data_IF_918489115661
#
_entry.id   IF_918489115661
#
_cell.length_a   1.000
_cell.length_b   1.000
_cell.length_c   1.000
_cell.angle_alpha   90.00
_cell.angle_beta   90.00
_cell.angle_gamma   90.00
#
_symmetry.space_group_name_H-M   'P 1'
#
loop_
_entity.id
_entity.type
_entity.pdbx_description
1 polymer ?
#
# COMPACT_ATOMS: atom_id res chain seq x y z
N UNK A 1 76.87 -28.46 -24.03
CA UNK A 1 75.57 -27.93 -23.57
C UNK A 1 76.38 -26.68 -22.34
N UNK A 2 76.53 -25.44 -22.92
CA UNK A 2 77.24 -24.55 -21.88
C UNK A 2 76.15 -24.32 -20.62
N UNK A 3 77.72 -24.68 -19.61
CA UNK A 3 76.67 -24.71 -18.21
C UNK A 3 76.27 -23.01 -17.84
N UNK A 4 76.83 -22.21 -18.36
CA UNK A 4 75.68 -20.89 -18.35
C UNK A 4 74.39 -21.00 -18.62
N UNK A 5 74.26 -21.61 -20.03
CA UNK A 5 73.01 -21.85 -20.55
C UNK A 5 71.57 -22.89 -19.44
N UNK A 6 72.53 -23.34 -18.95
CA UNK A 6 72.12 -24.45 -18.31
C UNK A 6 71.40 -24.22 -16.79
N UNK A 7 72.44 -23.16 -16.58
CA UNK A 7 71.89 -22.33 -15.08
C UNK A 7 71.29 -20.94 -15.36
N UNK A 8 71.13 -20.70 -16.28
CA UNK A 8 69.63 -19.59 -16.80
C UNK A 8 68.52 -20.03 -16.89
N UNK A 9 68.30 -21.27 -17.58
CA UNK A 9 67.62 -22.55 -18.07
C UNK A 9 66.96 -22.60 -16.70
N UNK A 10 67.57 -23.38 -15.74
CA UNK A 10 67.04 -23.72 -14.64
C UNK A 10 66.65 -22.41 -14.04
N UNK A 11 66.92 -21.59 -13.70
CA UNK A 11 66.36 -20.17 -13.12
C UNK A 11 65.26 -19.41 -13.68
N UNK A 12 65.01 -19.85 -15.00
CA UNK A 12 64.14 -19.50 -15.62
C UNK A 12 62.71 -20.14 -15.43
N UNK A 13 62.81 -21.65 -15.45
CA UNK A 13 61.61 -22.51 -15.09
C UNK A 13 61.62 -22.17 -13.40
N UNK A 14 62.17 -22.02 -12.57
CA UNK A 14 62.15 -22.05 -11.21
C UNK A 14 61.06 -20.54 -11.04
N UNK A 15 61.28 -19.72 -11.64
CA UNK A 15 60.52 -18.28 -11.75
C UNK A 15 59.04 -18.31 -12.39
N UNK A 16 59.35 -19.33 -13.51
CA UNK A 16 57.97 -20.22 -13.75
C UNK A 16 57.05 -20.46 -12.76
N UNK A 17 57.68 -21.68 -12.57
CA UNK A 17 57.08 -22.23 -11.28
C UNK A 17 56.75 -21.62 -10.10
N UNK A 18 57.44 -20.49 -9.66
CA UNK A 18 56.98 -19.80 -8.45
C UNK A 18 56.10 -18.58 -8.97
N UNK A 19 55.90 -18.32 -9.95
CA UNK A 19 54.85 -17.03 -10.41
C UNK A 19 53.60 -18.25 -10.45
N UNK A 20 53.68 -19.08 -11.10
CA UNK A 20 52.05 -20.27 -11.24
C UNK A 20 52.16 -20.29 -10.01
N UNK A 21 53.08 -20.68 -8.57
CA UNK A 21 52.44 -20.87 -7.26
C UNK A 21 51.71 -20.02 -6.99
N UNK A 22 52.34 -18.72 -7.09
CA UNK A 22 51.85 -17.36 -7.00
C UNK A 22 50.67 -17.12 -7.27
N UNK A 23 50.10 -16.95 -8.20
CA UNK A 23 48.94 -17.01 -8.99
C UNK A 23 48.11 -17.95 -8.73
N UNK A 24 48.50 -19.26 -8.80
CA UNK A 24 47.29 -20.21 -8.08
C UNK A 24 47.33 -19.82 -6.36
N UNK A 25 48.14 -19.56 -5.57
CA UNK A 25 48.00 -18.98 -4.17
C UNK A 25 46.66 -17.37 -3.82
N UNK A 26 47.43 -16.61 -5.46
CA UNK A 26 46.20 -15.60 -5.24
C UNK A 26 44.72 -15.91 -6.12
N UNK A 27 44.52 -16.59 -6.68
CA UNK A 27 43.32 -16.99 -7.58
C UNK A 27 42.23 -17.77 -7.08
N UNK A 28 42.89 -18.89 -6.67
CA UNK A 28 42.04 -19.64 -5.83
C UNK A 28 41.19 -19.32 -4.71
N UNK A 29 41.69 -18.27 -3.51
CA UNK A 29 40.93 -18.03 -2.79
C UNK A 29 39.65 -16.92 -3.01
N UNK A 30 39.96 -15.89 -4.49
CA UNK A 30 39.19 -15.43 -5.41
C UNK A 30 38.17 -16.23 -5.69
N UNK A 31 38.24 -17.32 -6.29
CA UNK A 31 37.58 -18.46 -7.04
C UNK A 31 36.85 -18.64 -6.08
N UNK A 32 37.21 -19.16 -5.21
CA UNK A 32 36.41 -19.25 -4.41
C UNK A 32 35.56 -18.57 -3.46
N UNK A 33 35.68 -17.16 -3.17
CA UNK A 33 34.78 -16.25 -2.91
C UNK A 33 33.86 -15.70 -4.02
N UNK A 34 34.14 -15.63 -4.90
CA UNK A 34 33.42 -15.67 -6.25
C UNK A 34 32.02 -16.89 -5.88
N UNK A 35 32.62 -17.76 -5.65
CA UNK A 35 31.47 -19.38 -5.78
C UNK A 35 30.93 -19.02 -4.13
N UNK A 36 31.28 -18.37 -3.24
CA UNK A 36 30.66 -18.28 -2.11
C UNK A 36 29.69 -17.34 -2.61
N UNK A 37 29.76 -16.25 -2.94
CA UNK A 37 29.47 -15.27 -3.59
C UNK A 37 27.89 -15.59 -4.39
N UNK A 38 28.33 -16.90 -5.37
CA UNK A 38 27.37 -17.46 -6.37
C UNK A 38 26.28 -18.05 -5.73
N UNK A 39 26.90 -18.66 -5.00
CA UNK A 39 26.05 -19.57 -3.59
C UNK A 39 25.18 -18.70 -3.06
N UNK A 40 25.42 -17.57 -2.26
CA UNK A 40 24.82 -16.82 -1.66
C UNK A 40 24.23 -16.03 -2.33
N UNK A 41 24.04 -16.12 -3.56
CA UNK A 41 22.89 -15.60 -4.81
C UNK A 41 22.01 -16.33 -5.02
N UNK A 42 22.70 -17.79 -4.90
CA UNK A 42 21.31 -18.72 -5.03
C UNK A 42 20.43 -19.29 -3.97
N UNK A 43 21.51 -18.58 -2.96
CA UNK A 43 20.09 -18.85 -1.43
C UNK A 43 19.51 -17.74 -1.12
N UNK A 44 19.82 -16.67 -1.84
CA UNK A 44 19.02 -15.53 -1.52
C UNK A 44 17.93 -15.32 -2.61
N UNK A 45 18.05 -16.36 -3.74
CA UNK A 45 16.83 -16.20 -5.14
C UNK A 45 15.88 -17.20 -4.61
N UNK A 46 14.81 -16.27 -3.49
CA UNK A 46 13.68 -16.43 -3.40
C UNK A 46 13.09 -15.07 -2.46
N UNK A 47 13.18 -14.46 -3.21
CA UNK A 47 12.17 -12.94 -2.92
C UNK A 47 11.65 -12.06 -4.64
N UNK A 48 12.26 -12.81 -5.32
CA UNK A 48 11.76 -12.18 -6.48
C UNK A 48 10.41 -11.82 -6.56
N UNK A 49 9.49 -10.89 -6.13
CA UNK A 49 8.16 -10.76 -5.58
C UNK A 49 7.86 -10.42 -7.09
N UNK A 50 7.53 -11.93 -7.87
CA UNK A 50 6.52 -11.78 -8.87
C UNK A 50 4.99 -11.24 -7.98
N UNK A 51 4.32 -10.88 -8.37
CA UNK A 51 2.84 -9.88 -8.21
C UNK A 51 2.24 -11.58 -7.89
N UNK A 52 1.76 -11.49 -6.47
CA UNK A 52 1.38 -12.99 -6.29
C UNK A 52 -0.24 -12.97 -7.14
N UNK A 53 -0.37 -14.33 -7.51
CA UNK A 53 -1.59 -14.54 -7.97
C UNK A 53 -2.99 -13.72 -7.02
N UNK A 54 -3.83 -12.95 -8.44
CA UNK A 54 -5.26 -12.42 -7.76
C UNK A 54 -5.56 -13.70 -6.63
N UNK A 55 -6.73 -13.01 -5.89
CA UNK A 55 -7.75 -13.77 -5.12
C UNK A 55 -8.08 -15.67 -6.03
N UNK A 56 -7.85 -16.83 -5.12
CA UNK A 56 -8.09 -17.98 -6.17
C UNK A 56 -9.12 -17.66 -7.46
N UNK A 57 -9.42 -18.50 -8.01
CA UNK A 57 -10.39 -18.68 -9.15
C UNK A 57 -11.20 -19.46 -8.25
N UNK A 58 -11.35 -20.62 -7.05
CA UNK A 58 -12.29 -20.57 -5.93
C UNK A 58 -12.87 -19.55 -5.25
N UNK A 59 -11.77 -19.00 -4.41
CA UNK A 59 -12.60 -17.61 -3.67
C UNK A 59 -13.31 -16.83 -4.88
N UNK A 60 -12.83 -16.69 -5.50
CA UNK A 60 -13.43 -15.76 -6.90
C UNK A 60 -14.91 -15.70 -7.60
N UNK A 61 -15.00 -17.28 -7.76
CA UNK A 61 -15.84 -17.94 -7.39
C UNK A 61 -17.49 -17.40 -6.69
N UNK A 62 -16.94 -17.22 -5.42
CA UNK A 62 -18.19 -16.90 -4.64
C UNK A 62 -18.16 -15.12 -4.85
N UNK A 63 -17.67 -14.35 -5.67
CA UNK A 63 -17.52 -13.21 -5.64
C UNK A 63 -19.09 -12.31 -5.70
N UNK A 64 -20.11 -13.20 -7.05
CA UNK A 64 -21.71 -13.01 -6.66
C UNK A 64 -22.53 -12.70 -5.48
N UNK A 65 -22.28 -14.30 -4.89
CA UNK A 65 -22.62 -14.54 -3.19
C UNK A 65 -21.95 -13.18 -2.41
N UNK A 66 -20.87 -12.94 -2.00
CA UNK A 66 -20.59 -12.19 -1.35
C UNK A 66 -21.47 -10.66 -1.63
N UNK A 67 -21.33 -10.34 -2.76
CA UNK A 67 -21.14 -9.42 -3.09
C UNK A 67 -22.98 -8.92 -2.81
N UNK A 68 -23.65 -10.54 -3.08
CA UNK A 68 -25.32 -10.35 -2.50
C UNK A 68 -25.57 -9.78 -0.86
N UNK A 69 -24.44 -10.28 -0.18
CA UNK A 69 -24.69 -10.55 1.40
C UNK A 69 -24.02 -9.00 1.92
N UNK A 70 -22.81 -8.64 1.23
CA UNK A 70 -22.51 -7.26 1.36
C UNK A 70 -23.33 -6.10 1.40
N UNK A 71 -24.13 -6.43 0.10
CA UNK A 71 -25.24 -5.39 0.25
C UNK A 71 -26.47 -5.68 1.25
N UNK A 72 -26.74 -6.63 1.28
CA UNK A 72 -27.88 -7.26 2.13
C UNK A 72 -27.60 -6.71 3.47
N UNK A 73 -26.18 -6.84 4.16
CA UNK A 73 -25.74 -6.01 5.11
C UNK A 73 -25.32 -4.60 5.69
N UNK A 74 -25.34 -3.51 4.37
CA UNK A 74 -25.18 -2.59 4.36
C UNK A 74 -23.77 -2.19 4.52
N UNK A 75 -22.51 -3.20 3.88
CA UNK A 75 -21.36 -3.25 3.93
C UNK A 75 -20.83 -3.17 2.28
N UNK A 76 -21.72 -2.82 1.69
CA UNK A 76 -21.11 -2.39 0.10
C UNK A 76 -19.60 -1.46 0.06
N UNK A 77 -18.78 -2.47 -0.80
CA UNK A 77 -17.58 -2.01 -0.87
C UNK A 77 -16.50 -2.80 -0.02
N UNK A 78 -16.72 -3.73 0.82
CA UNK A 78 -16.35 -4.35 1.32
C UNK A 78 -16.20 -5.96 0.98
N UNK A 79 -16.55 -5.91 -0.70
CA UNK A 79 -16.15 -7.41 -0.80
C UNK A 79 -15.13 -8.13 -1.38
N UNK A 80 -13.96 -7.32 -1.12
CA UNK A 80 -12.58 -7.81 -1.69
C UNK A 80 -12.37 -8.03 -0.53
N UNK A 81 -12.41 -7.25 0.47
CA UNK A 81 -12.02 -7.26 2.28
C UNK A 81 -12.49 -9.23 2.86
N UNK A 82 -13.94 -8.89 2.05
CA UNK A 82 -14.28 -10.26 2.58
C UNK A 82 -14.00 -11.36 1.94
N UNK A 83 -13.53 -11.92 0.52
CA UNK A 83 -12.99 -12.45 -0.17
C UNK A 83 -11.51 -12.76 -0.03
N UNK A 84 -10.82 -11.47 0.37
CA UNK A 84 -9.29 -11.58 0.90
C UNK A 84 -9.50 -12.16 2.86
N UNK A 85 -10.56 -12.71 3.57
CA UNK A 85 -10.50 -13.08 4.79
C UNK A 85 -10.97 -13.66 4.00
N UNK A 86 -11.35 -14.74 3.17
CA UNK A 86 -12.15 -15.96 2.67
C UNK A 86 -10.86 -16.70 2.38
N UNK A 87 -9.95 -16.27 1.60
CA UNK A 87 -8.41 -16.55 1.25
C UNK A 87 -7.75 -17.34 2.37
N UNK A 88 -7.73 -16.10 3.33
CA UNK A 88 -7.15 -16.39 4.82
C UNK A 88 -7.85 -17.75 5.43
N UNK A 89 -8.76 -17.42 5.63
CA UNK A 89 -9.50 -19.02 6.52
C UNK A 89 -9.93 -20.20 5.98
N UNK A 90 -10.02 -20.39 4.37
CA UNK A 90 -9.92 -21.54 3.40
C UNK A 90 -9.10 -21.46 2.38
N UNK A 91 -8.99 -20.55 1.44
CA UNK A 91 -8.46 -20.52 0.28
C UNK A 91 -10.03 -20.42 -0.39
N UNK A 92 -11.56 -20.27 0.40
CA UNK A 92 -12.44 -20.77 -0.51
C UNK A 92 -13.13 -22.42 -0.53
N UNK A 93 -12.20 -23.03 0.39
CA UNK A 93 -12.75 -24.56 0.05
C UNK A 93 -13.99 -25.04 1.08
N UNK A 94 -14.70 -25.47 1.19
CA UNK A 94 -16.07 -26.07 1.39
C UNK A 94 -15.69 -26.95 2.80
N UNK A 95 -16.28 -27.17 3.94
CA UNK A 95 -17.58 -27.03 3.98
C UNK A 95 -18.05 -25.82 4.47
N UNK A 96 -17.03 -24.52 4.99
CA UNK A 96 -17.06 -23.53 5.98
C UNK A 96 -16.09 -22.20 5.15
N UNK A 97 -16.19 -22.32 4.17
CA UNK A 97 -15.35 -21.16 3.03
C UNK A 97 -15.28 -19.80 4.08
N UNK A 98 -15.79 -19.64 4.94
CA UNK A 98 -15.14 -18.36 5.89
C UNK A 98 -14.87 -18.61 7.29
N UNK A 99 -14.93 -19.88 7.53
CA UNK A 99 -14.75 -20.39 9.28
C UNK A 99 -15.46 -19.41 10.21
N UNK A 100 -16.87 -19.40 9.71
CA UNK A 100 -17.73 -19.08 10.10
C UNK A 100 -18.49 -20.16 11.40
N UNK A 101 -18.87 -20.49 11.46
CA UNK A 101 -19.38 -22.00 12.07
C UNK A 101 -18.99 -21.65 13.54
N UNK A 102 -18.09 -21.22 13.86
CA UNK A 102 -17.92 -21.25 15.60
C UNK A 102 -18.57 -19.94 16.13
N UNK A 103 -18.84 -18.69 14.95
CA UNK A 103 -19.29 -17.12 15.49
C UNK A 103 -20.54 -17.00 15.85
N UNK A 104 -21.29 -16.17 16.27
CA UNK A 104 -22.52 -16.14 16.93
C UNK A 104 -23.49 -16.40 15.65
N UNK A 105 -23.25 -15.77 14.41
CA UNK A 105 -24.04 -15.50 13.41
C UNK A 105 -24.13 -17.29 12.48
N UNK A 106 -22.61 -17.87 13.24
CA UNK A 106 -22.38 -19.11 12.45
C UNK A 106 -23.97 -19.91 13.06
N UNK A 107 -23.78 -19.71 14.28
CA UNK A 107 -25.25 -20.25 15.49
C UNK A 107 -26.14 -20.55 15.04
N UNK A 108 -26.63 -19.06 14.56
CA UNK A 108 -27.71 -18.63 14.14
C UNK A 108 -28.63 -19.33 12.50
N UNK A 109 -27.36 -19.79 11.68
CA UNK A 109 -27.45 -20.31 10.20
C UNK A 109 -27.34 -21.95 10.62
N UNK A 110 -26.87 -22.53 12.12
CA UNK A 110 -27.35 -23.69 12.26
C UNK A 110 -28.30 -23.87 12.89
N UNK A 111 -29.31 -23.18 13.54
CA UNK A 111 -30.48 -23.07 14.20
C UNK A 111 -31.83 -23.39 12.99
N UNK A 112 -31.42 -22.32 11.67
CA UNK A 112 -33.03 -21.93 11.01
C UNK A 112 -32.92 -22.82 9.88
N UNK A 113 -31.33 -23.57 9.73
CA UNK A 113 -31.30 -24.07 8.53
C UNK A 113 -30.98 -25.65 9.13
N UNK A 114 -30.94 -25.77 9.97
CA UNK A 114 -31.09 -27.06 10.72
C UNK A 114 -32.24 -28.60 10.46
N UNK A 115 -33.43 -27.71 9.68
CA UNK A 115 -34.28 -28.94 9.10
C UNK A 115 -33.93 -29.88 8.52
N UNK A 116 -32.68 -30.29 8.18
CA UNK A 116 -32.15 -31.32 7.43
C UNK A 116 -30.96 -32.03 8.21
N UNK A 117 -30.64 -31.88 9.40
CA UNK A 117 -29.61 -32.53 10.13
C UNK A 117 -28.00 -32.20 9.86
N UNK A 118 -27.17 -31.78 10.34
CA UNK A 118 -25.41 -31.73 10.20
C UNK A 118 -24.96 -30.77 10.34
N UNK A 119 -25.46 -29.33 11.43
CA UNK A 119 -24.61 -27.98 11.31
C UNK A 119 -24.49 -28.29 13.25
N UNK A 120 -23.09 -28.11 13.16
CA UNK A 120 -22.44 -28.00 14.86
C UNK A 120 -22.17 -26.67 14.92
N UNK A 121 -21.76 -26.27 16.28
CA UNK A 121 -20.81 -24.85 16.66
C UNK A 121 -19.29 -25.52 17.03
N UNK A 122 -18.56 -25.21 15.76
CA UNK A 122 -17.13 -25.90 16.27
C UNK A 122 -16.59 -25.98 15.09
N UNK A 123 -15.02 -25.92 14.30
CA UNK A 123 -14.76 -25.96 12.88
C UNK A 123 -15.47 -26.96 12.37
N UNK A 124 -15.39 -26.30 11.16
CA UNK A 124 -16.38 -27.23 10.03
C UNK A 124 -17.69 -27.48 10.22
N UNK A 125 -18.15 -26.70 11.20
CA UNK A 125 -19.76 -26.78 11.78
C UNK A 125 -20.70 -27.05 10.86
N UNK A 126 -20.40 -26.01 9.79
CA UNK A 126 -21.52 -26.27 8.84
C UNK A 126 -21.08 -27.46 7.64
N UNK A 127 -22.06 -27.57 6.93
CA UNK A 127 -21.96 -29.46 6.13
C UNK A 127 -21.64 -29.01 4.42
N UNK A 128 -20.69 -29.78 3.90
CA UNK A 128 -20.60 -29.46 2.47
C UNK A 128 -22.00 -29.61 1.91
N UNK A 129 -21.59 -28.36 0.49
CA UNK A 129 -23.14 -27.46 -0.15
C UNK A 129 -23.74 -27.09 0.45
N UNK A 130 -23.03 -26.12 1.29
CA UNK A 130 -23.41 -25.18 2.63
C UNK A 130 -23.46 -24.15 2.71
N UNK A 131 -22.06 -23.83 1.89
CA UNK A 131 -21.72 -22.49 1.36
C UNK A 131 -21.52 -21.24 1.68
N UNK A 132 -23.22 -20.83 1.06
CA UNK A 132 -24.16 -19.49 1.06
C UNK A 132 -24.14 -19.88 2.74
N UNK A 133 -24.50 -21.07 3.59
CA UNK A 133 -24.64 -20.41 5.49
C UNK A 133 -22.82 -19.59 5.73
N UNK A 134 -21.92 -20.23 5.73
CA UNK A 134 -21.06 -19.77 6.02
C UNK A 134 -20.35 -18.38 5.33
N UNK A 135 -20.79 -18.39 4.37
CA UNK A 135 -20.78 -16.46 3.41
C UNK A 135 -21.52 -15.59 4.69
N UNK A 136 -22.67 -15.74 4.44
CA UNK A 136 -24.36 -15.57 5.28
C UNK A 136 -23.28 -15.20 6.94
N UNK A 137 -22.84 -15.83 7.80
CA UNK A 137 -22.76 -15.99 8.70
C UNK A 137 -21.09 -14.84 8.72
N UNK A 138 -20.30 -15.76 7.87
CA UNK A 138 -18.76 -14.61 8.20
C UNK A 138 -19.08 -13.17 7.67
N UNK A 139 -19.99 -12.74 6.76
CA UNK A 139 -20.08 -11.03 6.25
C UNK A 139 -20.93 -10.36 7.48
N UNK A 140 -21.69 -11.39 7.91
CA UNK A 140 -22.21 -10.86 9.68
C UNK A 140 -21.17 -10.39 10.55
N UNK A 141 -20.54 -11.60 10.91
CA UNK A 141 -19.43 -11.08 11.98
C UNK A 141 -18.53 -9.88 11.17
N UNK A 142 -18.15 -10.28 9.97
CA UNK A 142 -17.61 -9.19 9.36
C UNK A 142 -17.74 -7.97 9.78
N UNK A 143 -19.40 -7.38 9.42
CA UNK A 143 -19.61 -6.36 10.02
C UNK A 143 -19.88 -6.04 10.83
N UNK A 144 -20.12 -7.03 12.00
CA UNK A 144 -19.75 -6.58 13.58
C UNK A 144 -18.58 -6.27 13.63
N UNK A 145 -17.69 -7.00 13.42
CA UNK A 145 -16.29 -6.52 13.80
C UNK A 145 -15.80 -4.77 12.88
N UNK A 146 -16.21 -4.66 11.87
CA UNK A 146 -15.95 -3.48 11.18
C UNK A 146 -16.79 -1.98 11.91
N UNK A 147 -17.83 -2.34 12.30
CA UNK A 147 -18.36 -1.59 13.32
C UNK A 147 -18.09 -1.64 14.55
N UNK A 148 -17.40 -1.87 15.12
CA UNK A 148 -16.96 -2.15 16.61
C UNK A 148 -15.40 -2.11 16.59
N UNK A 149 -14.93 -1.81 15.64
CA UNK A 149 -13.49 -1.08 15.05
C UNK A 149 -13.49 0.46 14.88
N UNK A 150 -14.87 0.88 14.76
CA UNK A 150 -14.96 2.28 13.94
C UNK A 150 -14.20 2.50 12.25
N UNK A 151 -14.62 1.31 11.53
CA UNK A 151 -13.93 1.08 10.43
C UNK A 151 -14.83 2.47 9.70
N UNK A 152 -13.86 3.47 9.19
CA UNK A 152 -14.85 4.73 8.86
C UNK A 152 -15.48 4.33 6.91
N UNK A 153 -14.16 3.05 6.43
CA UNK A 153 -14.42 3.42 5.03
C UNK A 153 -13.50 1.89 5.11
N UNK A 154 -13.61 1.24 3.20
CA UNK A 154 -12.54 0.02 2.88
C UNK A 154 -11.34 0.27 2.77
N UNK A 155 -11.30 1.83 3.11
CA UNK A 155 -9.54 1.96 3.11
C UNK A 155 -8.62 2.57 4.14
N UNK A 156 -10.07 2.79 5.40
CA UNK A 156 -9.77 2.61 6.34
C UNK A 156 -8.95 1.52 7.37
N UNK A 157 -7.83 1.03 6.81
CA UNK A 157 -6.20 0.32 6.68
C UNK A 157 -6.24 0.14 7.92
N UNK A 158 -6.14 0.92 8.96
CA UNK A 158 -5.76 0.74 10.46
C UNK A 158 -6.45 -0.03 11.31
N UNK A 159 -7.88 0.65 11.41
CA UNK A 159 -9.09 -0.03 11.48
C UNK A 159 -9.67 -1.20 11.23
N UNK A 160 -9.55 -1.41 10.22
CA UNK A 160 -9.61 -2.70 9.22
C UNK A 160 -8.82 -3.46 9.92
N UNK A 161 -7.53 -3.81 9.87
CA UNK A 161 -6.31 -4.33 10.56
C UNK A 161 -7.15 -4.53 11.85
N UNK A 162 -8.01 -3.62 12.76
CA UNK A 162 -8.33 -4.48 14.19
C UNK A 162 -9.19 -5.26 14.07
N UNK A 163 -10.09 -5.10 12.83
CA UNK A 163 -11.29 -5.60 12.83
C UNK A 163 -11.16 -7.04 12.13
N UNK A 164 -10.55 -7.11 11.19
CA UNK A 164 -10.29 -8.74 10.62
C UNK A 164 -9.40 -9.79 11.54
N UNK A 165 -8.25 -9.26 12.67
CA UNK A 165 -7.90 -9.50 13.40
C UNK A 165 -8.67 -10.20 15.02
N UNK A 166 -10.35 -9.12 14.84
CA UNK A 166 -11.47 -9.66 15.63
C UNK A 166 -12.01 -10.53 15.17
N UNK A 167 -12.29 -10.60 13.78
CA UNK A 167 -13.01 -11.90 13.38
C UNK A 167 -11.98 -13.09 13.85
N UNK A 168 -10.66 -13.35 13.93
CA UNK A 168 -9.76 -14.25 14.15
C UNK A 168 -9.81 -14.96 15.50
N UNK A 169 -9.81 -13.46 16.58
CA UNK A 169 -9.78 -13.23 17.90
C UNK A 169 -10.91 -13.41 18.83
N UNK A 170 -12.35 -13.33 18.01
CA UNK A 170 -13.67 -12.89 18.97
C UNK A 170 -13.22 -11.18 19.25
N UNK A 171 -14.56 -10.42 18.69
CA UNK A 171 -13.92 -8.84 18.08
C UNK A 171 -14.18 -8.22 19.29
N UNK A 172 -15.00 -9.07 19.89
CA UNK A 172 -15.85 -8.29 21.32
C UNK A 172 -14.39 -8.16 22.77
N UNK A 173 -13.44 -9.52 22.99
CA UNK A 173 -12.53 -8.95 23.82
C UNK A 173 -11.12 -8.49 23.24
N UNK A 174 -10.85 -9.25 21.85
CA UNK A 174 -9.75 -8.51 21.05
C UNK A 174 -9.86 -6.50 21.28
N UNK A 175 -10.97 -5.94 20.62
CA UNK A 175 -11.34 -4.49 20.33
C UNK A 175 -11.34 -3.83 21.69
N UNK A 176 -11.96 -4.11 22.25
CA UNK A 176 -12.25 -3.76 23.88
C UNK A 176 -10.57 -3.67 24.59
N UNK A 177 -9.80 -4.64 24.72
CA UNK A 177 -8.62 -4.43 24.69
C UNK A 177 -7.07 -3.53 23.87
N UNK A 178 -7.87 -3.84 22.77
CA UNK A 178 -6.77 -3.06 21.70
C UNK A 178 -6.72 -1.46 22.02
N UNK A 179 -8.34 -1.41 22.31
CA UNK A 179 -8.86 0.40 22.11
C UNK A 179 -7.80 0.73 23.88
N UNK A 180 -7.88 -0.09 24.61
CA UNK A 180 -6.53 0.21 25.96
C UNK A 180 -5.13 0.30 25.58
N UNK A 181 -4.81 -0.21 24.45
CA UNK A 181 -3.47 0.03 24.09
C UNK A 181 -3.61 0.71 22.91
N UNK A 182 -3.75 2.01 22.67
CA UNK A 182 -3.59 2.89 21.57
C UNK A 182 -4.73 2.38 20.53
N UNK A 183 -5.39 1.72 20.12
CA UNK A 183 -6.57 1.46 19.54
C UNK A 183 -5.93 0.85 17.70
N UNK A 184 -4.68 0.92 17.83
CA UNK A 184 -4.18 0.57 16.13
C UNK A 184 -3.55 -0.68 16.25
N UNK A 185 -3.52 -1.62 15.47
CA UNK A 185 -2.52 -3.36 15.19
C UNK A 185 -1.29 -2.99 15.02
N UNK A 186 -0.88 -3.68 15.79
CA UNK A 186 0.59 -4.13 15.47
C UNK A 186 0.77 -5.66 15.60
N UNK A 187 1.54 -6.46 15.24
CA UNK A 187 1.50 -7.54 15.16
C UNK A 187 2.40 -8.08 16.78
N UNK A 188 3.13 -6.99 17.38
CA UNK A 188 3.77 -6.93 18.81
C UNK A 188 2.44 -7.07 19.69
N UNK A 189 1.38 -6.07 19.56
CA UNK A 189 -0.07 -6.29 20.51
C UNK A 189 -0.81 -7.21 20.63
N UNK A 190 -0.75 -7.89 19.29
CA UNK A 190 -1.69 -9.11 18.65
C UNK A 190 -0.72 -10.22 19.02
N UNK A 191 0.65 -10.38 19.56
CA UNK A 191 1.46 -11.62 19.90
C UNK A 191 0.69 -11.59 21.29
N UNK A 192 0.93 -10.17 22.02
CA UNK A 192 0.82 -10.02 23.46
C UNK A 192 -0.61 -10.64 23.54
N UNK A 193 -1.59 -9.54 23.32
CA UNK A 193 -3.13 -10.41 23.30
C UNK A 193 -3.18 -11.97 23.27
N UNK A 194 -2.44 -12.74 22.24
CA UNK A 194 -2.26 -14.04 22.06
C UNK A 194 -1.88 -15.01 22.94
N UNK A 195 -1.04 -14.33 23.91
CA UNK A 195 -0.06 -14.83 25.21
C UNK A 195 -0.82 -14.82 26.74
N UNK A 196 -1.27 -13.75 26.48
CA UNK A 196 -2.56 -13.35 28.08
C UNK A 196 -3.59 -13.26 27.87
N UNK A 197 -4.43 -13.34 26.95
CA UNK A 197 -6.15 -13.24 26.60
C UNK A 197 -6.58 -14.26 26.41
N UNK A 198 -6.02 -14.88 24.96
CA UNK A 198 -6.72 -15.70 24.63
C UNK A 198 -6.92 -16.93 25.44
N UNK A 199 -8.34 -17.59 25.86
CA UNK A 199 -9.06 -18.52 26.53
C UNK A 199 -8.30 -19.84 26.20
N UNK A 200 -7.94 -20.51 27.54
CA UNK A 200 -7.24 -21.34 27.55
C UNK A 200 -7.82 -22.78 26.54
N UNK A 201 -6.95 -23.66 25.61
CA UNK A 201 -7.39 -24.22 24.39
C UNK A 201 -7.58 -23.39 23.20
N UNK A 202 -8.24 -21.87 23.54
CA UNK A 202 -8.28 -21.25 21.93
C UNK A 202 -6.94 -20.63 21.43
N UNK A 203 -6.47 -21.51 20.13
CA UNK A 203 -5.36 -20.59 19.60
C UNK A 203 -5.82 -19.72 17.87
N UNK A 204 -6.21 -18.67 18.51
CA UNK A 204 -5.74 -17.74 17.33
C UNK A 204 -4.46 -17.43 16.69
N UNK A 205 -4.40 -16.99 15.44
CA UNK A 205 -3.00 -16.52 14.43
C UNK A 205 -2.77 -14.95 14.95
N UNK A 206 -1.37 -14.61 15.50
CA UNK A 206 -1.43 -13.21 15.72
C UNK A 206 -0.89 -12.63 14.68
N UNK A 207 -0.72 -12.96 13.27
CA UNK A 207 -0.21 -12.32 12.20
C UNK A 207 -1.39 -12.34 10.98
N UNK A 208 -2.82 -12.66 11.47
CA UNK A 208 -4.04 -12.93 10.93
C UNK A 208 -4.49 -11.76 10.14
N UNK A 209 -4.34 -10.24 10.69
CA UNK A 209 -4.43 -9.76 9.96
C UNK A 209 -3.71 -8.80 8.84
N UNK A 210 -2.01 -9.26 8.82
CA UNK A 210 -1.36 -9.14 7.91
C UNK A 210 -1.85 -10.40 6.72
N UNK A 211 -2.14 -11.46 7.06
CA UNK A 211 -2.21 -12.40 5.91
C UNK A 211 -3.06 -11.58 5.27
N UNK A 212 -4.24 -11.07 5.90
CA UNK A 212 -5.71 -10.62 5.06
C UNK A 212 -5.57 -9.54 4.52
N UNK A 213 -4.49 -8.71 5.22
CA UNK A 213 -3.74 -7.54 4.75
C UNK A 213 -3.05 -7.90 3.06
N UNK A 214 -2.46 -8.92 3.25
CA UNK A 214 -1.95 -9.27 1.93
C UNK A 214 -2.55 -9.63 0.69
N UNK A 215 -3.80 -10.25 0.81
CA UNK A 215 -4.83 -10.48 0.12
C UNK A 215 -5.80 -9.34 -0.59
N UNK A 216 -5.99 -8.61 0.52
CA UNK A 216 -6.89 -7.11 0.86
C UNK A 216 -6.43 -6.42 -0.54
N UNK A 217 -4.85 -5.97 -0.25
CA UNK A 217 -4.13 -5.18 -0.86
C UNK A 217 -4.05 -5.45 -1.99
N UNK A 218 -3.53 -6.81 -2.60
CA UNK A 218 -3.93 -6.77 -4.06
C UNK A 218 -5.12 -7.20 -4.85
N UNK A 219 -5.99 -7.11 -4.31
CA UNK A 219 -7.49 -7.24 -4.60
C UNK A 219 -7.34 -5.92 -4.62
N UNK A 220 -7.37 -4.89 -3.67
CA UNK A 220 -7.78 -3.00 -4.13
C UNK A 220 -6.62 -2.73 -4.82
N UNK A 221 -5.39 -3.41 -5.19
CA UNK A 221 -4.26 -3.20 -6.03
C UNK A 221 -3.58 -2.31 -4.99
N UNK A 222 -3.86 -2.22 -4.34
CA UNK A 222 -2.53 -0.98 -3.24
C UNK A 222 -1.38 -1.48 -2.69
N UNK A 223 -1.15 -2.82 -2.62
CA UNK A 223 -0.25 -4.01 -2.29
C UNK A 223 0.90 -3.97 -2.85
N UNK A 224 1.00 -3.35 -4.26
CA UNK A 224 2.29 -3.15 -5.65
C UNK A 224 2.35 -1.44 -5.45
N UNK A 225 2.25 -0.66 -4.40
CA UNK A 225 2.23 -0.13 -4.57
C UNK A 225 3.75 0.52 -3.62
N UNK A 226 5.11 1.00 -4.09
CA UNK A 226 6.22 1.65 -3.67
C UNK A 226 5.67 2.64 -2.39
N UNK A 227 5.07 3.03 -1.38
CA UNK A 227 5.12 4.40 -0.40
C UNK A 227 5.78 4.19 -0.30
N UNK A 228 6.69 5.88 -0.36
CA UNK A 228 7.94 6.29 0.52
C UNK A 228 7.85 7.60 1.61
N UNK A 229 8.70 7.39 2.29
CA UNK A 229 8.37 8.61 3.29
C UNK A 229 9.72 9.35 2.71
N UNK A 230 9.54 10.57 2.53
CA UNK A 230 10.49 11.98 2.05
C UNK A 230 10.85 12.58 3.24
N UNK A 231 12.00 12.96 3.40
CA UNK A 231 12.11 14.44 4.37
C UNK A 231 11.72 15.51 3.74
N UNK A 232 10.64 16.22 4.69
CA UNK A 232 9.99 17.66 4.46
C UNK A 232 10.52 18.61 5.02
N UNK A 233 10.67 19.41 5.55
CA UNK A 233 10.69 20.78 6.36
C UNK A 233 10.39 20.24 7.76
N UNK A 234 10.72 20.96 8.62
CA UNK A 234 10.47 20.41 10.00
C UNK A 234 10.35 19.47 10.84
N UNK A 235 11.26 18.58 10.38
CA UNK A 235 10.55 17.32 10.56
C UNK A 235 9.78 16.47 10.23
N UNK A 236 8.63 17.16 8.85
CA UNK A 236 7.47 16.47 8.52
C UNK A 236 7.76 15.22 7.06
N UNK A 237 7.56 14.22 7.60
CA UNK A 237 7.75 12.67 7.09
C UNK A 237 6.43 13.06 5.81
N UNK A 238 7.05 13.06 4.42
CA UNK A 238 5.86 13.15 3.40
C UNK A 238 5.37 12.40 2.90
N UNK A 239 4.60 11.90 3.16
CA UNK A 239 3.79 10.20 2.29
C UNK A 239 3.96 10.47 0.95
N UNK A 240 4.64 9.60 0.31
CA UNK A 240 5.11 9.80 -1.57
C UNK A 240 4.14 8.68 -2.24
N UNK A 241 3.38 8.58 -3.40
CA UNK A 241 2.76 8.18 -4.26
C UNK A 241 3.13 8.52 -5.84
N UNK A 242 3.26 7.60 -6.24
CA UNK A 242 3.67 7.88 -7.73
C UNK A 242 2.19 7.41 -8.56
N UNK A 243 1.56 8.12 -9.18
CA UNK A 243 0.51 7.78 -10.23
C UNK A 243 0.74 6.58 -11.29
N UNK A 244 1.96 6.24 -11.54
CA UNK A 244 2.46 5.10 -12.14
C UNK A 244 2.58 4.13 -11.34
N UNK A 245 2.42 3.97 -10.42
CA UNK A 245 2.78 2.52 -9.66
C UNK A 245 1.66 1.54 -10.18
N UNK A 246 2.29 0.35 -10.25
CA UNK A 246 1.45 -0.86 -11.25
C UNK A 246 0.16 -0.85 -10.22
N UNK A 247 0.21 -0.63 -8.80
CA UNK A 247 -1.20 -0.44 -8.25
C UNK A 247 -2.32 0.20 -8.39
N UNK A 248 -2.37 1.66 -9.07
CA UNK A 248 -3.35 2.21 -9.48
C UNK A 248 -2.98 2.38 -11.11
N UNK A 249 -1.93 2.37 -11.53
CA UNK A 249 -2.06 2.76 -12.68
C UNK A 249 -2.49 3.04 -13.77
N UNK A 250 -3.75 1.36 -13.98
CA UNK A 250 -4.30 1.07 -15.02
C UNK A 250 -5.75 1.36 -14.46
N UNK A 251 -5.83 1.90 -13.07
CA UNK A 251 -7.64 1.54 -12.65
C UNK A 251 -7.98 3.22 -13.28
N UNK A 252 -9.20 3.00 -13.44
CA UNK A 252 -10.12 4.22 -13.92
C UNK A 252 -9.97 5.68 -13.65
N UNK A 253 -9.73 6.13 -14.30
CA UNK A 253 -10.00 7.96 -14.00
C UNK A 253 -10.69 8.60 -15.16
N UNK A 254 -12.55 9.34 -14.68
CA UNK A 254 -13.29 9.34 -15.99
C UNK A 254 -12.64 8.18 -17.18
N UNK A 255 -12.80 9.05 -18.16
CA UNK A 255 -12.79 8.31 -19.45
C UNK A 255 -11.29 7.13 -19.92
N UNK A 256 -10.14 7.84 -18.52
CA UNK A 256 -8.46 7.53 -18.99
C UNK A 256 -8.51 6.83 -17.71
N UNK A 257 -6.84 6.78 -17.60
CA UNK A 257 -6.35 5.70 -16.14
C UNK A 257 -5.62 6.91 -15.42
N UNK A 258 -5.69 6.73 -13.92
CA UNK A 258 -4.73 6.87 -13.18
C UNK A 258 -3.69 7.51 -13.56
N UNK A 259 -2.42 6.31 -14.17
CA UNK A 259 -1.67 6.38 -14.47
C UNK A 259 -1.30 7.55 -15.97
N UNK A 260 -1.89 7.85 -16.38
CA UNK A 260 -2.23 9.30 -17.48
C UNK A 260 -2.45 10.10 -17.04
N UNK A 261 -3.31 10.39 -16.61
CA UNK A 261 -4.59 11.65 -15.97
C UNK A 261 -4.51 11.89 -14.63
N UNK A 262 -4.07 11.08 -13.39
CA UNK A 262 -4.51 10.93 -12.15
C UNK A 262 -3.52 11.94 -11.30
N UNK A 263 -2.94 13.23 -12.46
CA UNK A 263 -1.69 13.55 -10.92
C UNK A 263 -2.33 15.14 -10.13
N UNK A 264 -3.50 15.59 -10.57
CA UNK A 264 -3.77 16.32 -9.80
C UNK A 264 -4.39 15.73 -8.10
N UNK A 265 -5.28 14.57 -8.13
CA UNK A 265 -5.59 13.38 -7.24
C UNK A 265 -4.79 13.32 -6.49
N UNK A 266 -3.24 12.49 -7.34
CA UNK A 266 -2.00 12.05 -6.72
C UNK A 266 -1.51 12.74 -5.77
N UNK A 267 -1.22 14.37 -6.49
CA UNK A 267 -0.87 15.04 -5.77
C UNK A 267 -1.81 15.88 -4.14
N UNK A 268 -2.80 15.71 -4.42
CA UNK A 268 -3.71 15.76 -3.18
C UNK A 268 -3.68 14.54 -2.27
N UNK A 269 -3.72 13.34 -2.59
CA UNK A 269 -3.55 12.11 -1.58
C UNK A 269 -1.96 12.12 -0.87
N UNK A 270 -1.21 12.81 -1.37
CA UNK A 270 0.34 12.73 -0.89
C UNK A 270 0.41 13.67 -0.13
N UNK A 271 -0.63 15.11 0.25
CA UNK A 271 -0.92 16.32 1.17
C UNK A 271 -1.82 15.55 1.95
N UNK A 272 -2.70 15.11 1.46
CA UNK A 272 -3.81 14.59 2.57
C UNK A 272 -3.15 13.31 3.51
N UNK A 273 -2.72 12.63 2.74
CA UNK A 273 -2.05 11.47 4.14
C UNK A 273 -0.70 12.59 5.05
N UNK A 274 -0.03 12.87 4.20
CA UNK A 274 0.80 13.50 5.06
C UNK A 274 0.11 14.26 6.18
N UNK A 275 -0.97 15.09 5.81
CA UNK A 275 -1.05 16.18 7.06
C UNK A 275 -2.10 15.94 8.18
N UNK A 276 -3.11 14.34 7.47
CA UNK A 276 -4.15 13.95 8.29
C UNK A 276 -3.26 13.32 8.93
N UNK A 277 -2.66 12.29 8.91
CA UNK A 277 -1.67 11.13 9.23
C UNK A 277 -2.69 10.00 9.09
N UNK A 278 -3.70 9.94 8.17
CA UNK A 278 -4.49 8.83 7.51
C UNK A 278 -4.04 8.50 6.03
N UNK A 279 -3.66 6.94 5.94
CA UNK A 279 -3.35 6.69 4.25
C UNK A 279 -4.65 7.19 3.49
N UNK A 280 -4.68 8.14 2.33
CA UNK A 280 -5.04 8.27 1.80
C UNK A 280 -4.42 8.01 0.20
N UNK A 281 -5.03 7.33 -0.48
CA UNK A 281 -4.55 6.91 -1.74
C UNK A 281 -4.66 7.52 -3.13
N UNK A 282 -4.01 7.40 -4.27
CA UNK A 282 -4.40 7.80 -5.75
C UNK A 282 -5.50 7.33 -5.97
N UNK A 283 -5.82 6.00 -5.49
CA UNK A 283 -6.87 5.20 -6.15
C UNK A 283 -8.32 6.03 -5.52
N UNK A 284 -8.20 6.19 -4.12
CA UNK A 284 -9.29 6.91 -3.20
C UNK A 284 -9.38 8.42 -4.01
N UNK A 285 -8.71 9.34 -4.05
CA UNK A 285 -8.49 10.85 -4.69
C UNK A 285 -9.44 10.55 -5.93
N UNK A 286 -8.74 9.81 -6.98
CA UNK A 286 -9.10 9.64 -8.45
C UNK A 286 -10.80 9.21 -8.48
N UNK A 287 -10.68 8.40 -7.89
CA UNK A 287 -12.41 7.53 -7.71
C UNK A 287 -13.09 8.69 -6.98
N UNK A 288 -13.03 9.45 -6.23
CA UNK A 288 -13.62 10.33 -5.72
C UNK A 288 -13.81 11.83 -6.28
N UNK A 289 -12.70 11.84 -7.15
CA UNK A 289 -12.81 13.27 -7.81
C UNK A 289 -13.41 12.87 -9.67
N UNK A 290 -13.75 11.95 -10.11
CA UNK A 290 -13.92 11.14 -11.28
C UNK A 290 -15.70 11.10 -10.44
N UNK A 291 -15.98 10.50 -9.62
CA UNK A 291 -17.61 10.38 -9.51
C UNK A 291 -17.88 11.85 -8.94
N UNK A 292 -17.54 13.00 -8.94
CA UNK A 292 -18.15 14.24 -8.79
C UNK A 292 -17.83 15.37 -9.84
N UNK A 293 -17.29 14.54 -11.14
CA UNK A 293 -17.43 15.23 -12.44
C UNK A 293 -16.07 16.40 -12.36
N UNK A 294 -15.04 16.21 -11.44
CA UNK A 294 -13.58 16.73 -11.65
C UNK A 294 -12.62 16.55 -12.76
N UNK A 295 -13.02 15.19 -13.12
CA UNK A 295 -11.82 14.53 -14.54
C UNK A 295 -12.97 15.43 -15.96
N UNK A 296 -11.42 16.11 -16.77
CA UNK A 296 -11.97 16.32 -18.51
C UNK A 296 -11.25 15.19 -19.26
N UNK A 297 -12.26 14.93 -20.22
CA UNK A 297 -11.62 14.41 -21.14
C UNK A 297 -10.47 15.29 -21.69
N UNK A 298 -9.50 14.08 -22.27
CA UNK A 298 -8.00 14.62 -23.02
C UNK A 298 -7.51 15.63 -21.64
N UNK A 299 -7.74 16.17 -21.12
CA UNK A 299 -7.26 17.16 -19.96
C UNK A 299 -6.75 16.86 -18.93
N UNK A 300 -7.06 15.80 -18.34
CA UNK A 300 -7.19 15.17 -16.78
C UNK A 300 -7.53 15.67 -15.68
N UNK A 301 -6.91 16.51 -14.95
CA UNK A 301 -8.20 17.00 -13.61
C UNK A 301 -8.21 18.51 -13.87
N UNK A 302 -9.90 18.88 -13.59
CA UNK A 302 -9.95 20.54 -13.15
C UNK A 302 -8.93 21.01 -12.05
N UNK A 303 -8.62 22.34 -11.91
CA UNK A 303 -7.89 22.90 -10.86
C UNK A 303 -8.44 22.40 -9.83
N UNK A 304 -10.40 22.67 -9.44
CA UNK A 304 -10.88 23.26 -8.34
C UNK A 304 -10.70 21.77 -8.19
N UNK A 305 -10.23 20.72 -8.43
CA UNK A 305 -10.36 19.22 -7.47
C UNK A 305 -9.09 19.60 -6.17
N UNK A 306 -7.98 20.35 -6.75
CA UNK A 306 -7.31 20.89 -5.55
C UNK A 306 -8.16 21.23 -4.00
N UNK A 307 -8.66 22.10 -4.43
CA UNK A 307 -9.27 22.79 -3.19
C UNK A 307 -10.71 21.86 -2.88
N UNK A 308 -11.47 21.13 -3.60
CA UNK A 308 -12.02 20.38 -3.44
C UNK A 308 -11.83 19.39 -2.35
N UNK A 309 -10.46 18.51 -2.88
CA UNK A 309 -10.27 17.22 -2.33
C UNK A 309 -9.54 17.17 -1.01
N UNK A 310 -9.05 18.76 -1.06
CA UNK A 310 -8.40 18.85 0.21
C UNK A 310 -9.21 19.24 1.52
N UNK A 311 -10.25 19.81 1.24
CA UNK A 311 -11.56 20.27 2.01
C UNK A 311 -12.04 19.31 2.56
N UNK A 312 -12.50 17.98 1.61
CA UNK A 312 -13.59 17.05 1.79
C UNK A 312 -12.74 16.45 2.96
N UNK A 313 -11.48 16.09 3.06
CA UNK A 313 -10.33 15.29 4.21
C UNK A 313 -10.10 16.58 5.23
N UNK A 314 -10.92 17.57 5.41
CA UNK A 314 -10.64 18.26 6.52
C UNK A 314 -9.41 19.63 6.87
N UNK A 315 -9.07 19.38 5.78
CA UNK A 315 -7.99 20.31 5.39
C UNK A 315 -8.48 21.68 4.89
N UNK A 316 -7.44 22.72 5.31
CA UNK A 316 -7.21 24.11 4.52
C UNK A 316 -6.29 24.01 3.46
N UNK A 317 -6.77 25.02 2.03
CA UNK A 317 -6.67 24.75 1.30
C UNK A 317 -6.81 26.97 0.18
N UNK A 318 -5.33 26.86 0.43
CA UNK A 318 -5.21 28.14 0.09
C UNK A 318 -4.39 28.97 -1.20
N UNK A 319 -5.11 29.20 -2.26
CA UNK A 319 -4.36 29.78 -3.58
C UNK A 319 -3.78 30.71 -3.42
N UNK A 320 -2.52 30.95 -3.95
CA UNK A 320 -1.67 32.01 -3.73
C UNK A 320 -0.99 32.59 -5.14
N UNK A 321 -1.62 32.45 -6.26
CA UNK A 321 -0.71 32.74 -7.75
C UNK A 321 0.76 32.29 -7.74
N UNK A 322 1.54 33.06 -8.15
CA UNK A 322 2.68 33.26 -8.38
C UNK A 322 3.50 33.65 -7.69
N UNK A 323 3.06 34.07 -6.04
CA UNK A 323 3.86 34.49 -5.08
C UNK A 323 5.00 33.97 -4.64
N UNK A 324 6.25 33.68 -4.68
CA UNK A 324 7.41 33.14 -3.89
C UNK A 324 7.17 33.57 -2.80
N UNK A 325 7.08 34.61 -2.00
CA UNK A 325 6.88 34.95 -0.71
C UNK A 325 6.29 34.08 0.47
N UNK A 326 4.87 33.75 -0.20
CA UNK A 326 3.70 32.88 0.38
C UNK A 326 4.20 31.85 0.35
N UNK A 327 4.69 30.74 -0.77
CA UNK A 327 5.40 29.74 -1.09
C UNK A 327 6.58 29.03 -0.34
N UNK A 328 7.80 29.97 0.02
CA UNK A 328 8.57 30.47 0.97
C UNK A 328 8.23 29.58 2.08
N UNK A 329 7.22 30.74 2.22
CA UNK A 329 7.12 31.07 4.03
C UNK A 329 5.71 29.86 4.32
N UNK A 330 4.95 29.17 3.40
CA UNK A 330 4.61 28.05 3.90
C UNK A 330 5.63 26.80 3.54
N UNK A 331 6.28 26.59 3.13
CA UNK A 331 7.61 25.43 2.96
C UNK A 331 8.36 25.15 4.21
N UNK A 332 8.93 26.84 4.79
CA UNK A 332 9.37 27.20 5.53
C UNK A 332 8.52 26.66 7.12
N UNK A 333 7.48 26.75 7.21
CA UNK A 333 6.28 26.47 8.36
C UNK A 333 5.93 24.87 7.99
N UNK A 334 6.40 24.02 7.80
CA UNK A 334 6.24 22.20 7.42
C UNK A 334 4.54 22.57 6.45
N UNK A 335 3.97 23.07 6.02
CA UNK A 335 3.42 23.50 5.09
C UNK A 335 3.47 22.61 3.43
N UNK A 336 2.47 21.85 2.77
CA UNK A 336 2.53 21.71 1.75
C UNK A 336 2.09 22.21 0.43
N UNK A 337 2.95 22.80 -0.93
CA UNK A 337 2.25 23.32 -2.10
C UNK A 337 1.94 22.90 -2.96
N UNK A 338 0.73 22.55 -3.17
CA UNK A 338 0.73 21.53 -4.73
C UNK A 338 0.71 22.69 -5.89
N UNK A 339 1.55 22.58 -6.97
CA UNK A 339 1.45 23.30 -8.17
C UNK A 339 1.03 22.53 -9.09
N UNK A 340 0.27 23.82 -10.03
CA UNK A 340 0.11 23.13 -11.81
C UNK A 340 1.54 23.57 -12.68
N UNK A 341 2.13 22.79 -13.22
CA UNK A 341 2.99 22.82 -14.19
C UNK A 341 2.54 23.18 -15.94
N UNK A 342 3.03 23.50 -16.70
CA UNK A 342 2.94 24.01 -17.72
C UNK A 342 3.96 23.24 -18.66
N UNK A 343 4.00 23.20 -19.82
CA UNK A 343 5.13 22.07 -20.76
C UNK A 343 6.61 23.02 -20.47
N UNK A 344 7.87 22.25 -20.03
CA UNK A 344 8.40 22.83 -19.01
C UNK A 344 9.81 21.22 -18.49
N UNK A 345 10.58 20.83 -17.50
CA UNK A 345 10.79 20.29 -16.99
C UNK A 345 10.15 19.23 -16.36
N UNK A 346 9.34 19.48 -15.91
CA UNK A 346 7.95 18.51 -15.42
C UNK A 346 7.46 17.48 -16.65
N UNK A 347 7.03 18.01 -17.43
CA UNK A 347 6.05 17.58 -17.96
C UNK A 347 6.04 18.14 -19.64
N UNK A 348 5.25 17.31 -20.59
CA UNK A 348 5.46 18.26 -22.18
C UNK A 348 3.92 19.02 -22.01
N UNK A 349 3.26 18.36 -21.12
CA UNK A 349 1.92 19.22 -21.24
C UNK A 349 1.23 20.04 -19.94
N UNK A 350 0.44 19.23 -19.08
CA UNK A 350 0.12 20.06 -17.74
C UNK A 350 0.46 18.91 -16.66
N UNK A 351 0.72 18.85 -15.23
CA UNK A 351 1.17 18.17 -14.55
C UNK A 351 0.91 19.18 -12.58
N UNK A 352 0.36 17.76 -12.44
CA UNK A 352 0.38 18.92 -11.01
C UNK A 352 1.66 17.82 -10.17
N UNK A 353 2.30 18.42 -9.48
CA UNK A 353 3.30 18.24 -8.37
C UNK A 353 3.41 19.11 -7.13
N UNK A 354 3.69 18.63 -6.16
CA UNK A 354 4.03 18.80 -4.67
C UNK A 354 5.66 19.37 -3.98
N UNK A 355 5.44 20.54 -3.67
CA UNK A 355 6.37 21.24 -3.25
C UNK A 355 6.60 20.97 -1.55
N UNK A 356 7.25 20.13 -1.45
CA UNK A 356 7.15 19.49 -0.24
C UNK A 356 8.15 20.13 0.72
N UNK A 357 9.41 20.83 0.79
CA UNK A 357 10.30 21.62 1.75
C UNK A 357 11.60 22.55 1.10
N UNK A 358 12.33 22.62 1.35
CA UNK A 358 13.55 23.35 1.09
C UNK A 358 14.96 23.14 1.73
N UNK A 359 15.59 22.43 0.88
CA UNK A 359 16.63 22.09 0.75
C UNK A 359 18.39 22.94 0.56
N UNK A 360 18.75 23.42 1.12
CA UNK A 360 19.97 23.96 0.86
C UNK A 360 19.91 25.16 -0.23
N UNK A 361 18.58 26.07 0.50
CA UNK A 361 17.91 27.16 -0.48
C UNK A 361 17.04 26.92 -1.96
N UNK A 362 16.60 25.24 -1.99
CA UNK A 362 16.43 25.10 -3.36
C UNK A 362 15.09 23.74 -2.92
N UNK A 363 14.10 24.07 -3.39
CA UNK A 363 13.11 23.24 -3.24
C UNK A 363 12.89 21.80 -3.25
N UNK A 364 12.66 20.99 -2.56
CA UNK A 364 12.35 19.57 -2.35
C UNK A 364 10.77 19.41 -3.03
N UNK A 365 10.87 18.57 -4.33
CA UNK A 365 9.51 18.22 -4.56
C UNK A 365 9.04 16.50 -4.52
N UNK A 366 7.98 16.39 -3.73
CA UNK A 366 7.63 15.25 -4.56
C UNK A 366 6.63 14.95 -5.90
N UNK A 367 6.93 14.33 -7.03
CA UNK A 367 6.42 14.59 -8.21
C UNK A 367 5.82 13.39 -8.85
N UNK A 368 4.76 13.61 -8.11
CA UNK A 368 3.99 12.52 -8.58
C UNK A 368 4.05 11.38 -9.93
N UNK A 369 4.75 12.21 -10.97
CA UNK A 369 4.80 11.25 -12.37
C UNK A 369 6.14 10.79 -12.30
N UNK A 370 7.09 10.82 -11.49
CA UNK A 370 8.65 10.98 -11.69
C UNK A 370 8.96 11.05 -10.24
N UNK A 371 9.72 9.14 -9.68
CA UNK A 371 10.69 9.28 -8.78
C UNK A 371 11.63 9.87 -9.12
N UNK A 372 12.60 9.77 -10.61
CA UNK A 372 13.49 10.49 -10.57
C UNK A 372 13.97 12.54 -10.59
N UNK A 373 12.74 12.88 -10.31
CA UNK A 373 12.01 14.06 -10.80
C UNK A 373 12.40 14.57 -9.29
N UNK A 374 11.72 13.44 -8.42
CA UNK A 374 11.74 13.39 -6.39
C UNK A 374 13.02 13.33 -5.93
N UNK A 375 13.83 12.97 -6.47
CA UNK A 375 14.83 12.65 -6.12
C UNK A 375 15.98 13.81 -6.05
N UNK A 376 15.55 14.89 -7.08
CA UNK A 376 15.66 16.51 -7.33
C UNK A 376 15.91 17.46 -6.35
N UNK A 377 16.51 18.65 -6.35
CA UNK A 377 16.16 19.46 -5.73
C UNK A 377 16.07 20.73 -6.90
N UNK A 378 15.16 21.85 -6.74
CA UNK A 378 14.82 22.76 -7.96
C UNK A 378 14.54 24.31 -7.40
N UNK A 379 15.00 25.05 -8.57
CA UNK A 379 15.11 26.57 -8.53
C UNK A 379 13.59 26.64 -8.10
N UNK A 380 13.23 27.39 -7.08
CA UNK A 380 11.81 27.87 -7.36
C UNK A 380 11.49 29.13 -7.97
N UNK A 381 12.27 29.73 -9.03
CA UNK A 381 12.48 31.06 -9.90
C UNK A 381 12.34 29.49 -11.15
N UNK A 382 12.50 29.09 -11.30
CA UNK A 382 12.36 28.01 -12.87
C UNK A 382 10.86 26.97 -12.16
N UNK A 383 10.36 26.38 -11.20
CA UNK A 383 8.94 26.11 -11.14
C UNK A 383 8.16 27.43 -11.14
N UNK A 384 8.41 28.72 -11.02
CA UNK A 384 7.34 29.91 -11.40
C UNK A 384 7.18 29.85 -12.36
N UNK A 385 8.34 30.00 -13.02
CA UNK A 385 8.35 30.08 -14.67
C UNK A 385 7.47 29.17 -15.13
N UNK A 386 7.70 27.76 -15.15
CA UNK A 386 7.19 26.41 -15.96
C UNK A 386 5.77 26.60 -15.59
N UNK A 387 5.37 27.08 -13.91
CA UNK A 387 3.65 27.00 -13.28
C UNK A 387 2.36 27.68 -14.29
N UNK A 388 1.71 26.73 -14.63
CA UNK A 388 0.60 27.43 -15.72
C UNK A 388 0.06 28.65 -15.21
N UNK A 389 0.20 29.46 -15.92
CA UNK A 389 -0.62 30.49 -16.18
C UNK A 389 -2.35 30.92 -16.51
N UNK A 390 -2.99 31.60 -15.89
CA UNK A 390 -4.04 31.70 -16.00
C UNK A 390 -5.02 30.40 -15.57
N UNK A 391 -3.93 29.19 -14.72
CA UNK A 391 -4.75 28.43 -13.26
C UNK A 391 -5.83 29.27 -12.68
N UNK A 392 -7.26 28.59 -12.65
CA UNK A 392 -8.71 28.97 -11.53
C UNK A 392 -8.48 28.36 -10.53
N UNK A 393 -9.15 28.11 -9.47
CA UNK A 393 -9.53 28.22 -8.20
C UNK A 393 -8.18 28.44 -7.28
N UNK A 394 -7.69 29.66 -7.31
CA UNK A 394 -6.64 30.09 -7.00
C UNK A 394 -4.79 29.97 -7.13
N UNK A 395 -5.00 28.72 -8.57
CA UNK A 395 -3.40 28.39 -9.15
C UNK A 395 -2.62 29.35 -8.91
N UNK A 396 -1.52 29.16 -9.89
CA UNK A 396 -0.96 27.65 -10.13
C UNK A 396 -0.76 27.32 -8.91
N UNK A 397 -0.78 27.47 -7.89
CA UNK A 397 0.14 27.00 -6.66
C UNK A 397 -1.07 27.57 -5.23
N UNK A 398 -1.01 26.13 -4.51
CA UNK A 398 -2.27 25.98 -3.48
C UNK A 398 -1.61 25.41 -2.04
N UNK A 399 -1.65 26.28 -1.29
CA UNK A 399 -0.58 25.51 -0.09
C UNK A 399 -2.28 25.11 0.67
N UNK A 400 -1.75 23.85 1.37
CA UNK A 400 -2.43 23.13 2.15
C UNK A 400 -2.14 23.17 3.30
N UNK A 401 -2.94 22.92 4.30
CA UNK A 401 -2.09 22.89 5.84
C UNK A 401 -3.73 22.37 6.58
N UNK A 402 -3.37 21.71 7.86
CA UNK A 402 -4.93 21.61 9.19
C UNK A 402 -5.16 22.84 9.18
#
# INVERSE_FOLDING_TARGET
>A
MDPKLLLLLKRQLEDQESRKRLLTILLIPIFLFILILAGVASMFSSSGGTAGEPLSKEVEAYRPMVTKYCAKYEITGYEDLALALMMVESGGHEPDPMQAAEGAFGKYCLITKNKQGGHVQGPNGIPVGHAECSINAGIQELKGALKKADVESPYDIDHIKVAVQGYNYGMDRWISWIKKHGGKYTLALSQEYSATMMPAGAKGTPDHAEKVMKYYSIATGDSSAEVLLLEGNCGLKVVYYNQGDAAWKTLPYGSSTIGKSGCGPTSAAICISTLSRKRVTPRQTCTWAAARGYYVAGSGSKHDVIPALTRNYGLKCKGVGKNKSQIVKALKSGKLVIAIMAPGHFTKGGHFIVLSGIKDGKITVADCGSRQRTGQTWSLDLIISEARSGASAGGPFWIISK
#
